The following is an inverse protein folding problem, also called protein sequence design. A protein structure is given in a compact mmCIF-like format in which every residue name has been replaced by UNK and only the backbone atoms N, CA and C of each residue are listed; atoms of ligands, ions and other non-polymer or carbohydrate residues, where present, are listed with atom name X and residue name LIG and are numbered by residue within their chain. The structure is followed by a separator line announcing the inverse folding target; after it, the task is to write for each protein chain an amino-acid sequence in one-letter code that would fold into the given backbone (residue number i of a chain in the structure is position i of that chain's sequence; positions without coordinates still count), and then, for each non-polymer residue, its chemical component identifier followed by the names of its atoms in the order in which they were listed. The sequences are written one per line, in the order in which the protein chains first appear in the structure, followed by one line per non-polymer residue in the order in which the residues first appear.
data_IF_584838681318
#
_entry.id   IF_584838681318
#
_cell.length_a   1.000
_cell.length_b   1.000
_cell.length_c   1.000
_cell.angle_alpha   90.00
_cell.angle_beta   90.00
_cell.angle_gamma   90.00
#
_symmetry.space_group_name_H-M   'P 1'
#
loop_
_entity.id
_entity.type
_entity.pdbx_description
1 polymer ?
#
# COMPACT_ATOMS: atom_id res chain seq x y z
N UNK A 1 4.05 6.21 15.80
CA UNK A 1 3.21 5.83 14.50
C UNK A 1 3.60 4.35 13.32
N UNK A 2 4.34 3.67 13.92
CA UNK A 2 4.24 2.72 12.90
C UNK A 2 3.42 1.26 13.96
N UNK A 3 2.84 1.00 15.47
CA UNK A 3 2.45 0.62 15.73
C UNK A 3 0.64 1.21 15.52
N UNK A 4 0.30 2.79 15.01
CA UNK A 4 -0.81 2.78 14.82
C UNK A 4 -1.49 2.18 13.40
N UNK A 5 -0.30 2.28 12.23
CA UNK A 5 -0.56 1.87 11.13
C UNK A 5 -0.95 0.29 11.16
N UNK A 6 0.11 -0.07 11.76
CA UNK A 6 -0.07 -1.94 11.60
C UNK A 6 -1.47 -2.53 12.60
N UNK A 7 -1.66 -1.38 13.52
CA UNK A 7 -3.42 -1.98 14.61
C UNK A 7 -4.56 -2.14 13.67
N UNK A 8 -4.56 -1.74 12.91
CA UNK A 8 -6.19 -2.03 11.75
C UNK A 8 -5.93 -2.84 11.23
N UNK A 9 -4.41 -3.33 10.32
CA UNK A 9 -4.07 -4.74 9.20
C UNK A 9 -3.99 -5.41 10.16
N UNK A 10 -3.87 -5.81 11.50
CA UNK A 10 -3.51 -7.07 12.50
C UNK A 10 -4.79 -7.16 12.95
N UNK A 11 -5.93 -6.19 13.37
CA UNK A 11 -7.20 -6.38 13.61
C UNK A 11 -8.21 -6.68 12.22
N UNK A 12 -7.95 -6.58 11.56
CA UNK A 12 -8.48 -6.96 10.23
C UNK A 12 -8.11 -8.55 9.39
N UNK A 13 -7.04 -8.90 9.99
CA UNK A 13 -6.27 -10.17 9.44
C UNK A 13 -6.67 -11.12 10.88
N UNK A 14 -7.06 -10.71 11.88
CA UNK A 14 -7.65 -11.86 13.14
C UNK A 14 -8.95 -11.86 12.95
N UNK A 15 -10.06 -10.67 12.13
CA UNK A 15 -11.21 -10.66 12.69
C UNK A 15 -11.27 -11.64 11.29
N UNK A 16 -11.05 -11.54 9.69
CA UNK A 16 -11.03 -12.40 8.69
C UNK A 16 -10.40 -13.88 8.87
N UNK A 17 -10.14 -13.98 9.49
CA UNK A 17 -9.18 -15.41 9.89
C UNK A 17 -10.08 -16.09 10.96
N UNK A 18 -10.74 -15.19 12.27
CA UNK A 18 -12.22 -16.06 12.60
C UNK A 18 -13.34 -16.24 12.12
N UNK A 19 -13.39 -15.01 11.26
CA UNK A 19 -15.26 -15.10 10.89
C UNK A 19 -14.73 -16.00 9.80
N UNK A 20 -14.02 -15.66 8.57
CA UNK A 20 -14.04 -16.00 7.34
C UNK A 20 -13.45 -17.38 7.02
N UNK A 21 -12.46 -17.18 7.90
CA UNK A 21 -11.31 -18.60 7.62
C UNK A 21 -11.97 -19.98 7.15
N UNK A 22 -13.27 -20.21 7.93
CA UNK A 22 -13.59 -21.35 7.29
C UNK A 22 -14.59 -21.11 6.43
N UNK A 23 -15.59 -20.33 6.32
CA UNK A 23 -15.96 -20.03 4.57
C UNK A 23 -15.24 -20.29 3.67
N UNK A 24 -14.13 -19.01 4.08
CA UNK A 24 -13.40 -19.28 2.30
C UNK A 24 -12.36 -21.07 2.17
N UNK A 25 -12.14 -21.25 3.15
CA UNK A 25 -11.87 -22.67 2.73
C UNK A 25 -13.13 -23.66 2.31
N UNK A 26 -14.17 -23.47 3.15
CA UNK A 26 -14.88 -24.47 2.08
C UNK A 26 -15.48 -24.51 0.70
N UNK A 27 -15.27 -23.23 -0.12
CA UNK A 27 -15.86 -22.42 -0.71
C UNK A 27 -14.88 -22.87 -1.88
N UNK A 28 -13.42 -22.40 -1.85
CA UNK A 28 -12.19 -22.51 -2.44
C UNK A 28 -11.25 -23.82 -2.27
N UNK A 29 -11.55 -24.56 -1.38
CA UNK A 29 -10.27 -25.71 -1.19
C UNK A 29 -8.98 -25.13 -0.19
N UNK A 30 -9.11 -23.58 -0.27
CA UNK A 30 -7.67 -23.39 0.02
C UNK A 30 -7.71 -22.46 1.48
N UNK A 31 -6.82 -22.02 2.32
CA UNK A 31 -7.11 -21.40 3.50
C UNK A 31 -7.18 -20.04 3.15
N UNK A 32 -7.53 -19.22 3.92
CA UNK A 32 -7.80 -17.73 3.46
C UNK A 32 -6.75 -16.97 3.79
N UNK A 33 -5.76 -17.82 4.63
CA UNK A 33 -4.51 -17.22 4.79
C UNK A 33 -3.90 -16.97 3.93
N UNK A 34 -4.14 -17.25 2.66
CA UNK A 34 -3.45 -17.06 1.75
C UNK A 34 -3.40 -16.02 0.95
N UNK A 35 -5.08 -15.75 1.09
CA UNK A 35 -5.36 -14.43 0.82
C UNK A 35 -5.62 -13.01 1.62
N UNK A 36 -6.16 -13.47 2.61
CA UNK A 36 -5.75 -12.29 4.23
C UNK A 36 -4.58 -11.51 4.41
N UNK A 37 -3.60 -12.27 4.69
CA UNK A 37 -2.07 -12.34 4.89
C UNK A 37 -1.67 -11.18 3.36
N UNK A 38 -1.55 -11.16 2.52
CA UNK A 38 -1.19 -10.75 1.36
C UNK A 38 -1.72 -8.96 1.34
N UNK A 39 -3.14 -9.33 1.97
CA UNK A 39 -4.25 -8.08 1.54
C UNK A 39 -3.68 -7.13 2.84
N UNK A 40 -3.42 -7.81 4.15
CA UNK A 40 -3.63 -7.08 5.50
C UNK A 40 -1.90 -6.35 4.80
N UNK A 41 -1.24 -7.31 4.66
CA UNK A 41 0.33 -6.65 4.07
C UNK A 41 0.11 -5.17 3.28
N UNK A 42 -0.58 -5.19 2.12
CA UNK A 42 -0.63 -4.36 1.17
C UNK A 42 -1.27 -3.28 1.60
N UNK A 43 -2.49 -3.36 2.76
CA UNK A 43 -3.38 -2.39 3.26
C UNK A 43 -2.61 -1.71 4.57
N UNK A 44 -1.75 -2.33 4.78
CA UNK A 44 -0.85 -1.72 6.05
C UNK A 44 0.76 -0.78 5.29
N UNK A 45 0.68 -1.25 4.63
CA UNK A 45 1.67 -0.08 3.49
C UNK A 45 0.76 1.32 2.70
N UNK A 46 -0.20 1.04 2.04
CA UNK A 46 -1.50 1.84 2.60
C UNK A 46 -2.19 2.65 3.17
N UNK A 47 -2.47 2.41 3.82
CA UNK A 47 -2.80 3.28 5.24
C UNK A 47 -1.94 4.01 6.16
N UNK A 48 -0.45 2.94 6.46
CA UNK A 48 0.53 3.70 6.87
C UNK A 48 1.33 4.99 5.84
N UNK A 49 1.29 4.78 4.68
CA UNK A 49 1.75 6.38 3.43
C UNK A 49 0.28 7.17 3.83
N UNK A 50 -0.90 6.87 4.29
CA UNK A 50 -2.01 8.27 4.47
C UNK A 50 -1.67 8.42 6.02
N UNK A 51 -1.30 8.02 6.85
CA UNK A 51 -1.23 8.52 8.07
C UNK A 51 -0.13 9.29 8.52
N UNK A 52 1.39 8.90 7.75
CA UNK A 52 2.07 9.77 7.32
C UNK A 52 1.60 11.32 6.55
N UNK A 53 1.09 10.85 5.90
CA UNK A 53 0.40 12.55 5.24
C UNK A 53 -0.12 13.34 6.15
N UNK A 54 -0.39 13.40 7.37
CA UNK A 54 -0.51 14.30 8.34
C UNK A 54 0.74 15.17 8.88
N UNK A 55 1.99 14.25 8.65
CA UNK A 55 2.88 14.96 8.53
C UNK A 55 3.59 16.05 7.74
N UNK A 56 3.04 15.51 6.64
CA UNK A 56 3.58 16.52 5.56
C UNK A 56 3.01 17.95 5.05
N UNK A 57 1.02 17.22 5.64
CA UNK A 57 0.61 18.57 5.69
C UNK A 57 0.53 19.43 6.96
N UNK A 58 1.02 18.72 7.78
CA UNK A 58 1.74 19.72 9.20
C UNK A 58 3.16 20.61 8.79
N UNK A 59 3.92 19.97 8.02
CA UNK A 59 5.30 20.72 7.83
C UNK A 59 5.33 21.64 6.87
N UNK A 60 3.81 21.47 6.09
CA UNK A 60 3.95 22.96 5.25
C UNK A 60 3.08 23.78 6.12
N UNK A 61 2.23 23.65 6.51
CA UNK A 61 1.34 24.67 7.89
C UNK A 61 2.84 25.41 8.43
N UNK A 62 3.73 24.60 9.35
CA UNK A 62 4.71 24.89 10.00
C UNK A 62 5.83 25.73 9.11
N UNK A 63 5.30 25.91 7.94
CA UNK A 63 6.66 26.71 7.11
C UNK A 63 7.88 25.78 7.33
N UNK A 64 7.79 24.82 7.28
CA UNK A 64 9.39 23.81 7.87
C UNK A 64 9.97 24.13 6.49
N UNK A 65 9.29 23.50 4.97
CA UNK A 65 9.37 23.70 3.66
C UNK A 65 9.96 24.79 2.82
N UNK A 66 9.70 25.81 3.87
CA UNK A 66 10.10 26.95 3.11
C UNK A 66 11.57 27.40 3.82
N UNK A 67 12.10 26.96 4.96
CA UNK A 67 12.90 27.04 5.64
C UNK A 67 14.10 26.23 5.03
N UNK A 68 13.60 25.01 4.75
CA UNK A 68 14.71 23.66 3.68
C UNK A 68 14.74 24.07 2.58
N UNK A 69 14.04 25.07 1.72
CA UNK A 69 14.33 25.53 0.57
C UNK A 69 15.28 26.44 0.42
N UNK A 70 15.98 26.91 1.62
CA UNK A 70 17.21 28.01 2.28
C UNK A 70 18.34 27.89 1.97
N UNK A 71 18.15 26.20 2.44
CA UNK A 71 19.56 24.99 2.57
C UNK A 71 20.31 25.00 0.74
N UNK A 72 21.39 24.42 1.35
CA UNK A 72 21.98 24.36 0.34
C UNK A 72 21.60 22.76 -0.29
N UNK A 73 20.78 22.13 0.16
CA UNK A 73 20.73 20.73 -0.76
C UNK A 73 19.78 20.19 -1.53
N UNK A 74 19.70 19.18 -2.43
CA UNK A 74 19.26 19.06 -3.69
C UNK A 74 17.62 19.12 -3.15
N UNK A 75 17.12 19.34 -4.54
CA UNK A 75 15.63 19.96 -4.29
C UNK A 75 14.39 18.36 -3.75
N UNK A 76 15.46 17.42 -4.60
CA UNK A 76 14.62 16.18 -4.63
C UNK A 76 15.14 15.58 -3.52
N UNK A 77 15.95 15.64 -2.35
CA UNK A 77 16.53 14.55 -1.25
C UNK A 77 15.00 14.83 -0.33
N UNK A 78 14.54 15.84 -0.09
CA UNK A 78 12.72 15.70 0.81
C UNK A 78 12.15 14.24 0.34
N UNK A 79 11.71 14.60 -0.70
CA UNK A 79 10.91 13.92 -1.82
C UNK A 79 11.05 12.25 -1.44
N UNK A 80 12.64 12.35 -2.28
CA UNK A 80 13.15 10.87 -1.93
C UNK A 80 13.41 10.02 -0.72
N UNK A 81 14.02 11.16 0.19
CA UNK A 81 14.21 10.55 2.08
C UNK A 81 12.12 10.35 2.58
N UNK A 82 11.50 10.67 2.05
CA UNK A 82 9.67 10.39 2.02
C UNK A 82 9.79 8.85 1.57
N UNK A 83 10.19 8.40 0.21
CA UNK A 83 9.59 7.24 -0.37
C UNK A 83 10.58 6.24 0.38
N UNK A 84 11.63 6.34 1.01
CA UNK A 84 12.50 5.68 1.51
C UNK A 84 11.89 5.41 2.69
N UNK A 85 11.71 6.39 3.49
CA UNK A 85 11.11 6.17 4.81
C UNK A 85 10.35 5.20 4.93
N UNK A 86 8.58 5.54 4.33
CA UNK A 86 7.90 4.93 3.55
C UNK A 86 7.95 3.14 3.31
N UNK A 87 9.27 2.79 2.32
CA UNK A 87 10.00 1.86 1.92
C UNK A 87 9.96 0.72 2.71
N UNK A 88 11.00 1.40 3.92
CA UNK A 88 11.21 1.02 5.52
C UNK A 88 10.42 0.85 5.72
N UNK A 89 9.39 0.94 6.21
CA UNK A 89 8.03 1.47 7.25
C UNK A 89 7.24 -0.01 6.28
N UNK A 90 7.26 0.12 5.60
CA UNK A 90 6.56 -0.78 4.44
C UNK A 90 6.67 -2.44 4.64
N UNK A 91 8.20 -1.92 4.65
CA UNK A 91 9.02 -3.70 4.42
C UNK A 91 8.56 -4.25 5.94
N UNK A 92 9.33 -3.46 7.19
CA UNK A 92 8.82 -3.48 8.46
C UNK A 92 7.60 -4.31 9.08
N UNK A 93 6.69 -3.55 8.37
CA UNK A 93 5.26 -3.93 8.51
C UNK A 93 4.36 -5.27 7.88
N UNK A 94 5.29 -5.12 6.57
CA UNK A 94 4.63 -6.64 5.77
C UNK A 94 5.89 -8.06 6.90
N UNK A 95 7.01 -7.64 7.18
CA UNK A 95 7.46 -8.98 7.77
C UNK A 95 7.07 -9.28 9.31
N UNK A 96 6.52 -7.88 9.78
CA UNK A 96 5.49 -8.06 11.14
C UNK A 96 4.12 -9.38 10.69
N UNK A 97 3.52 -8.77 9.94
CA UNK A 97 2.12 -8.98 9.60
C UNK A 97 2.48 -10.81 8.60
N UNK A 98 3.72 -10.89 7.87
CA UNK A 98 3.88 -12.02 7.42
C UNK A 98 3.93 -13.13 8.64
N UNK A 99 4.76 -12.57 9.78
CA UNK A 99 5.59 -13.38 11.08
C UNK A 99 4.18 -14.06 11.87
N UNK A 100 3.07 -13.24 12.02
CA UNK A 100 1.88 -13.16 12.23
C UNK A 100 1.36 -13.94 10.94
N UNK A 101 0.97 -14.16 9.70
CA UNK A 101 0.69 -15.42 9.40
C UNK A 101 1.12 -16.34 9.00
N UNK A 102 2.51 -16.47 9.12
CA UNK A 102 3.40 -17.94 9.21
C UNK A 102 2.80 -18.82 11.10
N UNK A 103 2.29 -18.12 11.90
CA UNK A 103 1.85 -18.58 13.11
C UNK A 103 0.51 -18.76 12.72
N UNK A 104 -0.57 -18.67 11.80
CA UNK A 104 -1.42 -18.83 11.39
C UNK A 104 -1.87 -20.07 10.35
N UNK A 105 -0.36 -20.78 9.84
CA UNK A 105 -0.42 -21.68 9.24
C UNK A 105 0.07 -21.08 7.21
N UNK A 106 0.51 -19.84 7.53
CA UNK A 106 1.25 -19.68 5.89
C UNK A 106 2.24 -20.42 5.68
N UNK A 107 2.60 -20.45 4.91
CA UNK A 107 3.40 -21.49 3.91
C UNK A 107 4.05 -21.42 3.08
N UNK A 108 5.87 -21.05 2.78
CA UNK A 108 6.28 -20.79 0.99
C UNK A 108 6.08 -22.45 0.79
N UNK A 109 5.31 -22.28 -0.35
CA UNK A 109 5.91 -24.01 -1.21
C UNK A 109 6.64 -23.37 -2.23
N UNK A 110 7.40 -22.32 -2.64
CA UNK A 110 7.95 -21.56 -3.68
C UNK A 110 9.34 -21.93 -2.68
N UNK A 111 9.64 -21.51 -1.73
CA UNK A 111 11.00 -21.71 -1.07
C UNK A 111 11.54 -20.65 -0.68
N UNK A 112 12.59 -20.03 -0.84
CA UNK A 112 13.49 -19.06 0.34
C UNK A 112 13.23 -17.59 -0.91
N UNK A 113 13.64 -18.04 -2.46
CA UNK A 113 12.88 -16.48 -3.02
C UNK A 113 12.14 -15.80 -2.86
N UNK A 114 10.60 -16.90 -3.87
CA UNK A 114 9.50 -16.40 -2.90
C UNK A 114 8.71 -15.76 -1.62
N UNK A 115 9.67 -15.99 -0.72
CA UNK A 115 9.33 -15.53 0.61
C UNK A 115 10.15 -14.39 0.50
N UNK A 116 11.08 -14.05 -0.38
CA UNK A 116 11.80 -12.61 -0.32
C UNK A 116 10.83 -11.63 -0.96
N UNK A 117 10.97 -12.26 -2.22
CA UNK A 117 9.84 -11.58 -3.52
C UNK A 117 8.69 -11.09 -2.39
N UNK A 118 7.99 -12.00 -1.99
CA UNK A 118 6.39 -11.53 -1.28
C UNK A 118 6.66 -10.32 -0.36
N UNK A 119 7.77 -10.35 0.62
CA UNK A 119 8.08 -9.76 1.74
C UNK A 119 8.25 -8.03 0.96
N UNK A 120 8.82 -8.23 -0.67
CA UNK A 120 9.14 -7.14 -1.38
C UNK A 120 7.63 -6.31 -1.75
N UNK A 121 7.10 -6.87 -2.12
CA UNK A 121 5.89 -6.19 -3.09
C UNK A 121 5.04 -5.19 -2.22
N UNK A 122 4.72 -5.39 -1.05
CA UNK A 122 4.16 -4.02 -0.63
C UNK A 122 4.94 -2.80 -0.57
N UNK A 123 6.60 -2.87 -0.91
CA UNK A 123 6.75 -2.10 -0.73
C UNK A 123 7.02 -1.34 -2.29
N UNK A 124 6.93 -1.98 -3.34
CA UNK A 124 6.94 -1.86 -4.60
C UNK A 124 5.73 -0.57 -4.74
N UNK A 125 4.48 -1.09 -4.08
CA UNK A 125 3.41 -0.89 -4.43
C UNK A 125 2.84 0.43 -3.31
N UNK A 126 3.73 0.57 -1.85
CA UNK A 126 3.90 2.32 -1.80
C UNK A 126 4.59 3.09 -2.30
N UNK A 127 5.79 2.47 -2.89
CA UNK A 127 6.44 4.04 -3.85
C UNK A 127 5.26 4.49 -4.59
N UNK A 128 4.97 3.65 -5.29
CA UNK A 128 4.34 4.87 -6.12
C UNK A 128 2.86 5.56 -5.57
N UNK A 129 2.55 4.77 -4.52
CA UNK A 129 1.38 5.10 -3.57
C UNK A 129 1.95 6.40 -3.09
N UNK A 130 2.73 6.43 -2.26
CA UNK A 130 3.36 7.80 -1.36
C UNK A 130 3.61 8.89 -2.35
N UNK A 131 3.89 8.83 -4.13
CA UNK A 131 4.08 9.72 -4.67
C UNK A 131 2.50 10.34 -4.67
N UNK A 132 1.34 9.24 -4.89
CA UNK A 132 0.31 10.22 -4.98
C UNK A 132 0.07 10.93 -4.12
N UNK A 133 0.29 10.37 -1.87
CA UNK A 133 -0.20 11.12 -1.40
C UNK A 133 0.78 12.53 -0.69
N UNK A 134 1.74 12.26 -1.57
CA UNK A 134 2.82 13.63 -1.51
C UNK A 134 1.54 14.85 -2.24
N UNK A 135 1.47 14.42 -3.49
CA UNK A 135 1.20 15.08 -4.48
C UNK A 135 -0.12 15.65 -4.21
N UNK A 136 -1.01 14.95 -3.08
CA UNK A 136 -2.32 15.31 -2.86
C UNK A 136 -2.08 16.35 -1.56
N UNK A 137 -1.26 15.58 -0.84
CA UNK A 137 -0.83 16.47 0.64
C UNK A 137 -0.73 17.89 1.09
N UNK A 138 0.49 17.85 -0.59
CA UNK A 138 0.53 19.31 -0.37
C UNK A 138 0.28 20.61 -0.72
N UNK A 139 -1.24 19.97 -1.36
CA UNK A 139 -2.26 21.17 -2.26
C UNK A 139 -2.74 21.79 -1.06
N UNK A 140 -3.26 23.09 -1.40
CA UNK A 140 -4.07 24.12 -0.22
C UNK A 140 -5.16 23.49 0.31
N UNK A 141 -5.86 22.09 -0.40
CA UNK A 141 -6.73 21.59 0.56
C UNK A 141 -6.42 20.41 0.61
N UNK A 142 -5.15 20.01 1.11
CA UNK A 142 -4.68 18.71 1.51
C UNK A 142 -5.18 17.67 2.22
N UNK A 143 -5.21 18.62 3.43
CA UNK A 143 -6.61 17.41 4.67
C UNK A 143 -7.47 17.10 3.90
N UNK A 144 -8.65 17.69 2.92
CA UNK A 144 -9.81 17.69 2.38
C UNK A 144 -9.62 16.56 1.69
N UNK A 145 -8.49 16.50 0.57
CA UNK A 145 -7.99 15.49 -0.26
C UNK A 145 -7.34 14.10 0.06
N UNK A 146 -6.66 14.29 1.64
CA UNK A 146 -6.23 13.17 2.09
C UNK A 146 -7.84 12.15 2.88
N UNK A 147 -8.71 12.99 3.42
CA UNK A 147 -10.16 13.00 3.06
C UNK A 147 -11.01 12.01 2.21
N UNK A 148 -10.67 12.00 1.26
CA UNK A 148 -11.23 11.55 -0.20
C UNK A 148 -10.05 10.25 -0.02
N UNK A 149 -8.70 10.39 -0.19
CA UNK A 149 -7.94 9.68 -0.84
C UNK A 149 -8.26 7.99 0.42
N UNK A 150 -8.40 8.53 1.56
CA UNK A 150 -9.18 7.31 2.58
C UNK A 150 -10.02 6.71 2.87
N UNK A 151 -10.89 7.44 2.26
CA UNK A 151 -12.37 6.73 1.85
C UNK A 151 -12.22 5.49 0.81
N UNK A 152 -11.76 6.82 -0.61
CA UNK A 152 -11.29 5.99 -1.77
C UNK A 152 -10.17 4.63 -1.22
N UNK A 153 -9.60 4.77 -0.73
CA UNK A 153 -8.48 3.38 -0.35
C UNK A 153 -9.55 2.64 0.84
N UNK A 154 -9.85 3.20 1.74
CA UNK A 154 -11.10 2.13 2.71
C UNK A 154 -12.28 1.41 1.62
N UNK A 155 -12.79 2.18 0.59
CA UNK A 155 -13.56 1.49 -0.22
C UNK A 155 -12.88 0.30 -1.21
N UNK A 156 -11.63 0.69 -1.74
CA UNK A 156 -11.07 -0.32 -2.03
C UNK A 156 -10.52 -1.81 -1.27
N UNK A 157 -10.29 -1.59 -0.31
CA UNK A 157 -9.37 -2.55 0.83
C UNK A 157 -10.57 -3.25 0.74
N UNK A 158 -12.33 -3.15 0.98
CA UNK A 158 -13.46 -4.26 1.28
C UNK A 158 -13.69 -4.73 -0.32
N UNK A 159 -13.29 -4.56 -1.13
CA UNK A 159 -13.18 -4.72 -2.74
C UNK A 159 -12.11 -5.48 -3.26
N UNK A 160 -11.64 -6.31 -2.50
CA UNK A 160 -10.18 -7.06 -3.40
C UNK A 160 -10.39 -8.26 -3.23
N UNK A 161 -9.94 -9.37 -3.89
CA UNK A 161 -9.81 -10.30 -4.31
C UNK A 161 -8.66 -11.44 -2.76
N UNK A 162 -8.50 -10.19 -2.11
CA UNK A 162 -7.80 -11.08 -1.00
C UNK A 162 -8.64 -11.94 0.54
N UNK A 163 -9.85 -10.55 0.48
CA UNK A 163 -11.05 -11.19 1.61
C UNK A 163 -11.99 -12.25 0.86
N UNK A 164 -12.57 -11.94 -0.50
CA UNK A 164 -13.34 -12.62 -1.23
C UNK A 164 -13.23 -13.19 -2.43
N UNK A 165 -13.18 -14.40 -2.88
CA UNK A 165 -12.79 -14.84 -3.81
C UNK A 165 -13.41 -14.07 -5.30
N UNK A 166 -12.29 -13.54 -6.42
CA UNK A 166 -13.33 -12.94 -7.67
C UNK A 166 -14.50 -13.34 -8.28
N UNK A 167 -14.42 -14.78 -8.43
CA UNK A 167 -16.16 -15.76 -8.46
C UNK A 167 -16.92 -15.32 -7.86
N UNK A 168 -17.12 -14.48 -6.58
CA UNK A 168 -18.00 -14.71 -5.93
C UNK A 168 -18.64 -13.16 -6.39
N UNK A 169 -17.69 -12.35 -6.75
CA UNK A 169 -18.27 -10.97 -7.42
C UNK A 169 -19.31 -11.02 -8.59
N UNK A 170 -20.32 -9.96 -8.84
CA UNK A 170 -21.14 -10.68 -9.84
C UNK A 170 -20.01 -10.23 -11.09
N UNK A 171 -20.22 -10.95 -12.67
CA UNK A 171 -19.41 -11.01 -13.73
C UNK A 171 -18.80 -9.19 -14.24
N UNK A 172 -19.62 -8.72 -14.21
CA UNK A 172 -19.24 -7.22 -14.19
C UNK A 172 -18.28 -6.37 -13.36
N UNK A 173 -18.22 -6.84 -12.36
CA UNK A 173 -17.50 -5.87 -11.32
C UNK A 173 -15.96 -6.92 -11.30
N UNK A 174 -15.57 -7.85 -11.94
CA UNK A 174 -14.80 -8.87 -11.94
C UNK A 174 -13.52 -8.11 -12.53
N UNK A 175 -13.84 -7.54 -13.67
CA UNK A 175 -13.00 -6.72 -14.21
C UNK A 175 -12.23 -6.03 -13.56
N UNK A 176 -13.11 -4.74 -13.35
CA UNK A 176 -12.90 -3.66 -12.45
C UNK A 176 -12.01 -4.16 -11.22
N UNK A 177 -12.33 -4.94 -10.75
CA UNK A 177 -11.75 -5.46 -9.45
C UNK A 177 -9.95 -6.31 -9.77
N UNK A 178 -9.87 -6.80 -10.61
CA UNK A 178 -8.83 -6.75 -11.49
C UNK A 178 -8.06 -6.17 -11.60
N UNK A 179 -8.36 -4.90 -12.47
CA UNK A 179 -7.65 -3.71 -13.13
C UNK A 179 -7.36 -2.77 -11.66
N UNK A 180 -8.38 -2.34 -10.41
CA UNK A 180 -7.54 -1.71 -9.55
C UNK A 180 -6.44 -1.89 -8.86
N UNK A 181 -5.47 -1.19 -8.40
CA UNK A 181 -4.11 -1.14 -8.50
C UNK A 181 -3.90 -1.68 -6.92
N UNK A 182 -4.66 -2.26 -5.84
CA UNK A 182 -4.54 -3.27 -4.85
C UNK A 182 -4.81 -4.56 -5.10
N UNK A 183 -5.23 -5.00 -6.37
CA UNK A 183 -5.53 -6.56 -6.68
C UNK A 183 -4.36 -6.96 -7.01
N UNK A 184 -3.62 -6.67 -8.29
CA UNK A 184 -2.12 -7.62 -8.43
C UNK A 184 -1.19 -7.67 -7.67
N UNK A 185 -0.89 -6.87 -6.45
CA UNK A 185 -0.27 -7.06 -5.87
C UNK A 185 -0.59 -8.00 -4.60
N UNK A 186 -1.82 -8.33 -4.44
CA UNK A 186 -2.25 -9.57 -3.52
C UNK A 186 -2.37 -10.89 -4.45
N UNK A 187 -2.78 -10.84 -5.66
CA UNK A 187 -2.71 -11.83 -6.60
C UNK A 187 -1.45 -12.81 -6.43
N UNK A 188 -0.18 -11.58 -6.80
CA UNK A 188 1.52 -12.25 -6.67
C UNK A 188 1.73 -12.81 -5.83
N UNK A 189 1.29 -11.77 -4.22
CA UNK A 189 2.02 -12.47 -3.45
C UNK A 189 1.11 -13.87 -2.73
N UNK A 190 0.15 -13.89 -3.15
CA UNK A 190 -1.06 -15.38 -3.61
C UNK A 190 -0.10 -16.02 -4.40
N UNK A 191 0.24 -16.04 -5.27
CA UNK A 191 1.22 -16.56 -6.26
C UNK A 191 2.59 -17.20 -5.44
N UNK A 192 2.75 -16.19 -5.22
CA UNK A 192 4.34 -16.47 -4.41
C UNK A 192 3.90 -17.45 -3.04
N UNK A 193 3.22 -17.52 -2.34
CA UNK A 193 3.36 -18.26 -0.89
C UNK A 193 2.42 -19.04 -1.85
N UNK A 194 1.11 -19.81 -2.24
CA UNK A 194 0.75 -21.15 -2.78
C UNK A 194 1.22 -21.63 -3.67
N UNK A 195 1.59 -21.02 -4.81
CA UNK A 195 1.47 -21.27 -6.01
C UNK A 195 0.19 -21.01 -6.73
N UNK A 196 0.52 -20.83 -8.30
CA UNK A 196 0.06 -20.04 -9.36
C UNK A 196 0.66 -19.13 -10.15
N UNK A 197 -0.26 -18.24 -11.08
CA UNK A 197 0.52 -17.39 -12.14
C UNK A 197 1.02 -16.01 -11.28
N UNK A 198 2.36 -15.98 -11.00
CA UNK A 198 3.13 -14.88 -10.51
C UNK A 198 3.46 -13.64 -11.71
N UNK A 199 3.62 -13.87 -12.43
CA UNK A 199 4.80 -12.83 -13.89
C UNK A 199 3.08 -11.85 -14.10
N UNK A 200 2.25 -12.35 -14.36
CA UNK A 200 1.05 -11.40 -14.97
C UNK A 200 0.72 -10.03 -13.91
N UNK A 201 0.46 -10.66 -12.73
CA UNK A 201 -0.12 -9.97 -11.64
C UNK A 201 1.20 -9.25 -11.43
N UNK A 202 2.38 -9.51 -11.32
CA UNK A 202 3.64 -9.00 -10.42
C UNK A 202 3.94 -7.60 -11.61
N UNK A 203 3.65 -7.73 -13.12
CA UNK A 203 3.76 -6.86 -13.86
C UNK A 203 2.78 -6.22 -14.16
N UNK A 204 1.66 -6.13 -13.57
CA UNK A 204 0.49 -5.24 -13.28
C UNK A 204 1.15 -4.23 -12.24
N UNK A 205 1.56 -4.78 -11.05
CA UNK A 205 1.69 -4.49 -9.64
C UNK A 205 3.45 -3.42 -10.19
N UNK A 206 3.96 -3.63 -10.79
CA UNK A 206 5.00 -3.39 -11.27
C UNK A 206 5.01 -1.62 -12.35
N UNK A 207 4.00 -2.14 -13.17
CA UNK A 207 3.03 -1.03 -13.95
C UNK A 207 2.40 0.11 -13.29
N UNK A 208 1.78 -0.47 -12.15
CA UNK A 208 0.72 0.59 -11.37
C UNK A 208 1.56 1.43 -10.68
N UNK A 209 2.38 0.75 -10.14
CA UNK A 209 4.13 1.95 -9.37
C UNK A 209 4.53 2.67 -10.28
N UNK A 210 5.08 2.28 -11.40
CA UNK A 210 5.42 3.13 -12.28
C UNK A 210 4.54 4.29 -12.76
N UNK A 211 3.30 3.65 -13.39
CA UNK A 211 2.48 4.99 -13.73
C UNK A 211 2.10 5.79 -12.46
N UNK A 212 1.68 5.24 -11.10
CA UNK A 212 1.37 6.63 -10.13
C UNK A 212 2.81 7.52 -10.16
N UNK A 213 4.20 6.77 -9.93
CA UNK A 213 5.50 7.54 -9.90
C UNK A 213 5.66 8.50 -10.75
N UNK A 214 5.75 8.33 -12.39
CA UNK A 214 5.80 8.77 -13.51
C UNK A 214 4.80 10.14 -13.38
N UNK A 215 3.61 9.85 -12.96
CA UNK A 215 1.83 10.62 -12.81
C UNK A 215 2.18 11.61 -11.50
N UNK A 216 2.78 11.61 -10.70
CA UNK A 216 2.25 12.02 -9.59
C UNK A 216 3.85 12.73 -8.67
N UNK A 217 4.79 11.77 -8.94
CA UNK A 217 6.41 12.68 -8.71
C UNK A 217 6.19 14.19 -9.34
N UNK A 218 6.00 14.15 -10.92
CA UNK A 218 6.15 15.63 -10.96
C UNK A 218 5.36 16.38 -10.71
N UNK A 219 3.40 16.18 -10.41
CA UNK A 219 3.09 17.39 -9.43
C UNK A 219 3.36 17.71 -7.79
N UNK A 220 4.21 16.50 -7.30
CA UNK A 220 4.28 16.78 -5.55
C UNK A 220 5.68 17.08 -5.87
N UNK A 221 6.82 17.72 -6.88
CA UNK A 221 7.63 18.59 -6.63
C UNK A 221 6.74 19.59 -7.31
N UNK A 222 6.41 20.08 -8.28
CA UNK A 222 5.99 21.17 -8.34
C UNK A 222 5.37 21.69 -6.92
N UNK A 223 4.23 20.93 -6.49
CA UNK A 223 3.78 21.40 -4.99
C UNK A 223 4.33 21.82 -4.19
N UNK A 224 5.47 20.93 -4.06
CA UNK A 224 6.93 21.45 -3.35
C UNK A 224 7.29 22.82 -3.51
N UNK A 225 7.52 22.77 -4.72
CA UNK A 225 8.02 24.04 -4.92
C UNK A 225 6.96 25.72 -4.86
N UNK A 226 5.80 25.27 -5.42
CA UNK A 226 4.87 26.61 -4.64
C UNK A 226 4.63 26.49 -3.61
N UNK A 227 4.69 25.65 -2.45
CA UNK A 227 4.44 25.68 -1.27
C UNK A 227 5.51 26.61 -0.57
N UNK A 228 6.76 26.27 -0.92
CA UNK A 228 8.00 26.94 -0.42
C UNK A 228 8.12 28.26 -0.51
N UNK A 229 7.98 28.66 -2.37
CA UNK A 229 8.25 30.18 -2.63
C UNK A 229 7.00 31.29 -2.30
N UNK A 230 5.62 30.32 -2.02
CA UNK A 230 4.63 31.38 -1.28
C UNK A 230 4.78 31.87 0.23
N UNK A 231 5.29 31.00 1.01
CA UNK A 231 5.99 31.36 1.99
C UNK A 231 7.54 32.31 2.41
N UNK A 232 7.91 31.98 0.90
CA UNK A 232 9.50 33.15 0.94
C UNK A 232 9.46 34.24 0.69
#
# INVERSE_FOLDING_TARGET
MLIGSLMLPICLLLVYQIVLGEQVHRVTGVDSVYGVVPMCAVLSALFGSLGNSVGITTDRESHLLSRMWVLPIHRASTVVGWVIAEVVRSFIGTVIITAIGVTMGLRFHQGWPAAILFLLIPSVVVTGFTALVMAMAIRNNGRTAMTWLLGATFALAFVNPGATPIKMFPDWAQPLIRLQPISPPIETMRGLAHGGPVVAPLVATSVWAVVLLAVFIPFAMRGYRLAAEANA
#
